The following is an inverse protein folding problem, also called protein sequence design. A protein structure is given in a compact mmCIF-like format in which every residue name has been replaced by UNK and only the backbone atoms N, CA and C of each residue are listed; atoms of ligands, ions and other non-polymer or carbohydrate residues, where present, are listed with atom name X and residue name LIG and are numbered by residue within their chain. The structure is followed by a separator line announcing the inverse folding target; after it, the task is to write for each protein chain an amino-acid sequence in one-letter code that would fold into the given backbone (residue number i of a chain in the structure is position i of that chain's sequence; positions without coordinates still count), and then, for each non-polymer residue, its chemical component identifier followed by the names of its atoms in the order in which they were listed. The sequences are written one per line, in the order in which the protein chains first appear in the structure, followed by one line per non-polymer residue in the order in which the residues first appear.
data_IF_562692495025
#
_entry.id   IF_562692495025
#
_cell.length_a   1.000
_cell.length_b   1.000
_cell.length_c   1.000
_cell.angle_alpha   90.00
_cell.angle_beta   90.00
_cell.angle_gamma   90.00
#
_symmetry.space_group_name_H-M   'P 1'
#
loop_
_entity.id
_entity.type
_entity.pdbx_description
1 polymer ?
#
# COMPACT_ATOMS: atom_id res chain seq x y z
N UNK A 1 -44.54 83.95 -32.54
CA UNK A 1 -43.46 84.26 -33.17
C UNK A 1 -42.09 83.53 -32.04
N UNK A 2 -41.22 83.17 -32.82
CA UNK A 2 -40.02 82.59 -32.42
C UNK A 2 -39.42 82.93 -31.57
N UNK A 3 -39.26 82.44 -30.56
CA UNK A 3 -37.40 81.57 -30.24
C UNK A 3 -36.59 82.21 -30.34
N UNK A 4 -35.40 82.10 -28.76
CA UNK A 4 -34.54 81.78 -28.69
C UNK A 4 -33.95 81.90 -27.48
N UNK A 5 -33.64 81.28 -26.24
CA UNK A 5 -32.91 81.43 -25.16
C UNK A 5 -31.69 80.78 -25.79
N UNK A 6 -30.60 81.23 -26.02
CA UNK A 6 -29.17 80.99 -26.11
C UNK A 6 -28.51 79.77 -25.08
N UNK A 7 -28.19 78.76 -25.85
CA UNK A 7 -27.71 77.73 -24.85
C UNK A 7 -26.24 78.30 -24.81
N UNK A 8 -25.29 78.02 -23.23
CA UNK A 8 -24.06 77.88 -23.34
C UNK A 8 -23.69 76.95 -21.79
N UNK A 9 -23.83 75.53 -21.90
CA UNK A 9 -22.80 74.27 -22.13
C UNK A 9 -22.22 74.60 -20.45
N UNK A 10 -22.32 73.71 -19.98
CA UNK A 10 -21.15 72.82 -18.91
C UNK A 10 -21.53 71.72 -18.78
N UNK A 11 -20.49 70.99 -19.13
CA UNK A 11 -19.97 69.76 -19.11
C UNK A 11 -20.95 68.82 -18.16
N UNK A 12 -21.72 68.16 -18.06
CA UNK A 12 -22.18 66.64 -17.27
C UNK A 12 -21.43 66.01 -17.79
N UNK A 13 -20.44 65.44 -16.78
CA UNK A 13 -19.91 64.10 -17.12
C UNK A 13 -21.04 62.73 -16.89
N UNK A 14 -20.47 62.00 -17.66
CA UNK A 14 -21.85 60.91 -17.53
C UNK A 14 -21.13 59.79 -16.48
N UNK A 15 -21.30 59.98 -15.07
CA UNK A 15 -21.06 58.75 -14.17
C UNK A 15 -22.21 58.01 -14.47
N UNK A 16 -21.61 57.05 -15.26
CA UNK A 16 -22.21 55.61 -14.78
C UNK A 16 -21.91 54.98 -13.70
N UNK A 17 -23.07 54.76 -12.86
CA UNK A 17 -22.34 54.06 -11.57
C UNK A 17 -22.18 53.08 -11.74
N UNK A 18 -20.98 52.07 -11.13
CA UNK A 18 -20.52 50.91 -11.49
C UNK A 18 -21.83 50.24 -10.85
N UNK A 19 -22.25 49.18 -12.11
CA UNK A 19 -23.32 48.05 -12.46
C UNK A 19 -22.26 47.29 -11.16
N UNK A 20 -22.96 47.48 -9.67
CA UNK A 20 -22.13 45.86 -9.15
C UNK A 20 -22.80 45.20 -9.74
N UNK A 21 -22.24 44.36 -10.30
CA UNK A 21 -21.93 42.87 -10.61
C UNK A 21 -21.91 41.97 -9.06
N UNK A 22 -23.00 42.03 -8.59
CA UNK A 22 -23.06 41.39 -7.14
C UNK A 22 -22.22 39.98 -8.00
N UNK A 23 -21.02 39.78 -7.63
CA UNK A 23 -20.13 39.13 -7.41
C UNK A 23 -20.64 37.98 -6.66
N UNK A 24 -21.54 37.06 -7.14
CA UNK A 24 -21.95 35.68 -6.01
C UNK A 24 -20.75 35.64 -5.72
N UNK A 25 -20.25 35.46 -4.37
CA UNK A 25 -18.99 34.67 -4.07
C UNK A 25 -19.26 33.39 -4.32
N UNK A 26 -18.13 33.36 -5.68
CA UNK A 26 -18.12 31.80 -6.32
C UNK A 26 -17.54 31.16 -4.60
N UNK A 27 -18.45 31.01 -3.56
CA UNK A 27 -18.42 29.92 -2.68
C UNK A 27 -18.32 28.16 -3.38
N UNK A 28 -17.62 27.95 -3.64
CA UNK A 28 -17.36 26.56 -3.63
C UNK A 28 -18.84 25.79 -2.98
N UNK A 29 -19.49 24.80 -4.15
CA UNK A 29 -20.38 24.28 -3.81
C UNK A 29 -19.92 23.08 -3.34
N UNK A 30 -19.13 22.66 -2.82
CA UNK A 30 -18.77 21.69 -2.49
C UNK A 30 -18.03 21.64 -0.56
N UNK A 31 -18.71 20.71 -0.01
CA UNK A 31 -18.38 21.48 1.53
C UNK A 31 -16.80 21.19 1.79
N UNK A 32 -16.26 22.22 2.75
CA UNK A 32 -14.90 21.71 2.96
C UNK A 32 -14.73 20.95 4.23
N UNK A 33 -13.21 20.37 4.04
CA UNK A 33 -13.45 19.36 4.95
C UNK A 33 -13.00 19.59 6.64
N UNK A 34 -13.52 18.83 7.55
CA UNK A 34 -13.16 19.23 8.83
C UNK A 34 -11.65 19.25 9.45
N UNK A 35 -11.94 20.41 10.29
CA UNK A 35 -10.56 20.64 11.07
C UNK A 35 -10.07 19.83 11.49
N UNK A 36 -8.57 19.41 11.09
CA UNK A 36 -7.95 18.18 11.51
C UNK A 36 -6.92 18.61 12.90
N UNK A 37 -7.42 17.50 13.98
CA UNK A 37 -6.46 17.57 14.91
C UNK A 37 -5.15 17.51 14.90
N UNK A 38 -4.29 18.08 16.37
CA UNK A 38 -2.84 17.89 16.14
C UNK A 38 -2.32 16.67 16.53
N UNK A 39 -3.30 16.07 16.79
CA UNK A 39 -2.65 14.49 16.74
C UNK A 39 -2.82 13.35 15.48
N UNK A 40 -3.73 14.15 15.27
CA UNK A 40 -4.18 13.37 13.67
C UNK A 40 -3.23 13.62 12.43
N UNK A 41 -3.11 14.70 13.16
CA UNK A 41 -1.51 15.20 11.83
C UNK A 41 0.22 14.69 12.35
N UNK A 42 0.18 14.64 13.58
CA UNK A 42 1.35 13.48 13.89
C UNK A 42 1.13 12.18 13.67
N UNK A 43 -0.11 11.65 13.77
CA UNK A 43 -0.56 10.24 13.19
C UNK A 43 -0.17 9.93 11.98
N UNK A 44 -0.38 11.13 11.17
CA UNK A 44 -0.37 11.36 9.41
C UNK A 44 0.93 11.52 8.89
N UNK A 45 1.53 11.79 10.04
CA UNK A 45 2.81 12.07 9.90
C UNK A 45 3.84 11.18 10.03
N UNK A 46 3.48 10.24 11.01
CA UNK A 46 4.45 8.42 11.06
C UNK A 46 3.55 7.99 9.59
N UNK A 47 2.82 7.96 9.92
CA UNK A 47 2.02 7.18 8.77
C UNK A 47 2.71 6.88 7.21
N UNK A 48 2.89 8.91 6.90
CA UNK A 48 3.63 9.05 6.15
C UNK A 48 4.86 8.50 5.80
N UNK A 49 5.77 8.21 6.89
CA UNK A 49 7.00 7.72 6.63
C UNK A 49 6.82 5.99 6.69
N UNK A 50 5.91 5.54 7.01
CA UNK A 50 5.63 4.11 7.44
C UNK A 50 5.17 3.50 5.86
N UNK A 51 4.66 4.70 5.10
CA UNK A 51 4.36 4.24 3.65
C UNK A 51 6.02 4.19 2.78
N UNK A 52 6.92 4.82 3.10
CA UNK A 52 7.78 5.36 2.17
C UNK A 52 8.27 3.89 2.02
N UNK A 53 8.51 3.43 3.83
CA UNK A 53 8.53 1.75 3.94
C UNK A 53 8.19 0.43 3.02
N UNK A 54 7.00 0.71 3.00
CA UNK A 54 6.24 -0.42 3.30
C UNK A 54 5.89 -0.16 1.67
N UNK A 55 5.65 0.98 1.18
CA UNK A 55 5.59 1.07 -0.21
C UNK A 55 6.31 1.02 -1.64
N UNK A 56 7.60 0.51 -0.96
CA UNK A 56 8.74 0.17 -2.40
C UNK A 56 7.98 -0.93 -3.60
N UNK A 57 8.34 -0.85 -4.57
CA UNK A 57 8.04 -1.61 -4.97
C UNK A 57 8.52 -3.27 -4.79
N UNK A 58 7.57 -4.31 -4.54
CA UNK A 58 7.92 -5.88 -4.09
C UNK A 58 9.26 -6.35 -4.70
N UNK A 59 8.99 -5.59 -6.05
CA UNK A 59 10.06 -6.42 -7.20
C UNK A 59 11.61 -5.94 -6.83
N UNK A 60 11.58 -4.44 -6.34
CA UNK A 60 12.61 -4.06 -6.19
C UNK A 60 13.11 -4.79 -4.42
N UNK A 61 12.57 -4.92 -3.78
CA UNK A 61 12.40 -6.01 -2.56
C UNK A 61 13.19 -6.93 -2.41
N UNK A 62 12.28 -7.78 -3.45
CA UNK A 62 13.02 -8.88 -3.89
C UNK A 62 14.35 -8.97 -4.76
N UNK A 63 14.67 -8.25 -5.38
CA UNK A 63 15.81 -7.72 -5.80
C UNK A 63 17.08 -7.71 -5.01
N UNK A 64 16.81 -6.86 -3.94
CA UNK A 64 17.67 -6.49 -2.95
C UNK A 64 18.06 -7.77 -1.68
N UNK A 65 16.64 -8.41 -1.64
CA UNK A 65 16.93 -9.68 -0.87
C UNK A 65 17.61 -10.71 -1.65
N UNK A 66 17.52 -10.72 -2.89
CA UNK A 66 18.36 -11.83 -3.91
C UNK A 66 19.99 -11.39 -3.69
N UNK A 67 20.28 -9.75 -3.83
CA UNK A 67 21.58 -9.62 -3.74
C UNK A 67 22.34 -9.45 -2.24
N UNK A 68 21.16 -9.42 -1.33
CA UNK A 68 21.94 -9.10 -0.07
C UNK A 68 21.87 -10.63 0.69
N UNK A 69 21.22 -11.39 0.67
CA UNK A 69 21.46 -13.34 0.63
C UNK A 69 22.63 -13.60 -0.19
N UNK A 70 22.67 -13.50 -1.27
CA UNK A 70 23.62 -13.78 -1.80
C UNK A 70 25.36 -13.28 -1.33
N UNK A 71 25.49 -11.79 -1.99
CA UNK A 71 26.77 -10.68 -1.92
C UNK A 71 27.47 -11.26 0.03
N UNK A 72 25.85 -10.90 0.37
CA UNK A 72 26.43 -10.25 2.06
C UNK A 72 26.64 -12.03 2.65
N UNK A 73 25.68 -13.23 2.34
CA UNK A 73 26.53 -14.27 2.60
C UNK A 73 27.88 -14.79 2.44
N UNK A 74 28.04 -14.34 1.35
CA UNK A 74 29.44 -14.60 0.90
C UNK A 74 30.97 -13.35 1.54
N UNK A 75 30.25 -12.55 1.79
CA UNK A 75 31.01 -11.57 2.71
C UNK A 75 30.97 -11.77 3.85
N UNK A 76 30.13 -12.16 4.50
CA UNK A 76 30.15 -12.77 5.92
C UNK A 76 30.80 -14.09 6.54
N UNK A 77 31.12 -15.10 5.52
CA UNK A 77 31.95 -16.15 5.43
C UNK A 77 33.06 -15.90 5.37
N UNK A 78 33.54 -14.57 4.47
CA UNK A 78 34.68 -14.23 3.94
C UNK A 78 35.45 -13.41 5.45
N UNK A 79 34.35 -12.30 5.96
CA UNK A 79 35.01 -11.66 7.16
C UNK A 79 34.43 -12.31 8.08
N UNK A 80 35.26 -12.92 9.17
CA UNK A 80 35.38 -12.90 10.51
C UNK A 80 34.70 -11.75 11.22
N UNK A 81 33.50 -11.49 11.36
CA UNK A 81 32.82 -10.84 12.49
C UNK A 81 32.79 -11.09 13.61
N UNK A 82 33.20 -10.37 14.70
CA UNK A 82 32.91 -10.55 16.10
C UNK A 82 31.44 -11.12 16.34
N UNK A 83 31.72 -11.92 17.65
CA UNK A 83 30.80 -12.20 18.21
C UNK A 83 29.95 -11.18 19.04
N UNK A 84 28.85 -11.22 18.66
CA UNK A 84 27.87 -10.19 19.09
C UNK A 84 26.83 -10.28 19.71
N UNK A 85 25.56 -9.78 20.66
CA UNK A 85 24.62 -10.03 21.11
C UNK A 85 23.68 -11.30 20.03
N UNK A 86 23.36 -11.11 18.76
CA UNK A 86 22.59 -11.24 17.70
C UNK A 86 23.55 -12.70 17.05
N UNK A 87 24.93 -12.99 17.38
CA UNK A 87 25.01 -14.44 17.09
C UNK A 87 24.58 -15.34 17.98
N UNK A 88 24.15 -15.37 19.53
CA UNK A 88 23.40 -15.71 20.26
C UNK A 88 22.59 -16.65 19.94
N UNK A 89 22.55 -17.99 19.58
CA UNK A 89 20.64 -18.38 18.98
C UNK A 89 19.80 -18.43 20.17
N UNK A 90 20.29 -18.55 21.49
CA UNK A 90 18.86 -17.89 22.64
C UNK A 90 18.68 -16.42 23.01
N UNK A 91 19.37 -15.90 21.88
CA UNK A 91 18.87 -14.72 21.93
C UNK A 91 17.32 -13.67 22.15
N UNK A 92 17.03 -12.89 22.52
CA UNK A 92 15.39 -12.69 22.86
C UNK A 92 14.75 -12.58 21.76
N UNK A 93 15.33 -11.90 20.35
CA UNK A 93 14.51 -11.24 19.13
C UNK A 93 14.41 -12.77 18.26
N UNK A 94 15.58 -13.61 18.58
CA UNK A 94 15.32 -15.23 17.95
C UNK A 94 14.34 -16.26 18.42
N UNK A 95 14.18 -16.40 20.02
CA UNK A 95 13.32 -16.96 20.78
C UNK A 95 11.99 -16.42 20.38
N UNK A 96 12.01 -15.27 21.05
CA UNK A 96 10.11 -14.33 20.60
C UNK A 96 9.51 -14.02 19.42
N UNK A 97 10.71 -13.48 18.87
CA UNK A 97 10.05 -12.75 17.36
C UNK A 97 10.92 -13.83 16.32
N UNK A 98 11.59 -14.27 15.93
CA UNK A 98 12.29 -15.08 14.29
C UNK A 98 11.10 -16.68 14.64
N UNK A 99 11.10 -17.66 16.06
CA UNK A 99 10.78 -18.36 16.06
C UNK A 99 9.20 -18.82 16.06
N UNK A 100 8.23 -17.40 16.47
CA UNK A 100 6.75 -16.46 16.47
C UNK A 100 6.55 -15.94 15.43
N UNK A 101 7.44 -15.70 14.21
CA UNK A 101 7.45 -14.61 13.38
C UNK A 101 6.15 -15.09 12.39
N UNK A 102 5.72 -16.18 12.09
CA UNK A 102 4.92 -16.29 11.48
C UNK A 102 3.47 -16.18 12.12
N UNK A 103 3.34 -16.27 13.75
CA UNK A 103 2.20 -15.55 14.63
C UNK A 103 1.88 -14.14 15.06
N UNK A 104 3.43 -13.72 15.05
CA UNK A 104 3.39 -11.98 14.54
C UNK A 104 3.06 -11.47 13.21
N UNK A 105 2.97 -12.01 12.35
CA UNK A 105 2.86 -11.53 11.10
C UNK A 105 1.71 -11.84 10.81
N UNK A 106 0.55 -13.04 10.85
CA UNK A 106 -0.71 -13.58 10.70
C UNK A 106 -1.73 -12.32 11.69
N UNK A 107 -0.96 -12.21 13.10
CA UNK A 107 -2.10 -11.31 13.87
C UNK A 107 -1.81 -10.21 13.07
N UNK A 108 -0.54 -9.46 13.12
CA UNK A 108 -0.97 -7.71 12.17
C UNK A 108 -1.48 -7.72 11.26
N UNK A 109 -1.31 -8.73 10.11
CA UNK A 109 -1.76 -9.00 8.39
C UNK A 109 -3.36 -9.37 8.52
N UNK A 110 -3.82 -9.89 9.49
CA UNK A 110 -4.76 -10.60 9.64
C UNK A 110 -5.66 -9.52 10.00
N UNK A 111 -5.33 -8.99 11.23
CA UNK A 111 -6.29 -7.53 11.72
C UNK A 111 -6.11 -6.30 10.61
N UNK A 112 -5.15 -6.02 9.81
CA UNK A 112 -5.03 -5.44 9.14
C UNK A 112 -6.21 -5.71 7.95
N UNK A 113 -6.30 -6.60 7.46
CA UNK A 113 -6.72 -7.15 5.90
C UNK A 113 -8.65 -7.34 6.54
N UNK A 114 -8.61 -7.84 8.20
CA UNK A 114 -10.13 -7.77 8.39
C UNK A 114 -10.72 -6.25 8.37
N UNK A 115 -9.84 -5.54 8.98
CA UNK A 115 -10.67 -4.56 8.95
C UNK A 115 -10.54 -3.49 7.48
N UNK A 116 -9.60 -3.46 6.91
CA UNK A 116 -9.81 -2.94 5.38
C UNK A 116 -10.87 -3.44 4.55
N UNK A 117 -10.64 -5.18 4.78
CA UNK A 117 -12.15 -5.32 3.97
C UNK A 117 -13.25 -5.17 4.26
N UNK A 118 -13.13 -4.79 5.83
CA UNK A 118 -14.35 -4.79 6.23
C UNK A 118 -15.52 -3.15 5.85
N UNK A 119 -14.49 -1.88 5.69
CA UNK A 119 -14.71 -1.07 4.89
C UNK A 119 -14.98 -0.99 3.11
N UNK A 120 -13.80 -1.48 2.49
CA UNK A 120 -14.31 -1.61 1.11
C UNK A 120 -15.19 -2.53 0.45
N UNK A 121 -15.48 -3.73 1.13
CA UNK A 121 -16.74 -4.82 0.59
C UNK A 121 -18.06 -4.36 1.68
N UNK A 122 -18.09 -3.20 1.95
CA UNK A 122 -19.38 -2.83 2.77
C UNK A 122 -19.53 -3.78 3.51
N UNK A 123 -19.05 -4.36 4.40
CA UNK A 123 -19.46 -5.47 5.29
C UNK A 123 -20.07 -6.60 4.83
N UNK A 124 -19.70 -7.17 3.61
CA UNK A 124 -20.24 -8.20 3.23
C UNK A 124 -19.43 -9.79 3.32
N UNK A 125 -20.09 -10.05 4.39
CA UNK A 125 -19.29 -11.34 4.56
C UNK A 125 -18.55 -12.39 3.75
N UNK A 126 -18.97 -12.05 2.95
CA UNK A 126 -18.42 -13.65 1.47
C UNK A 126 -17.57 -12.77 1.11
N UNK A 127 -17.55 -11.51 1.05
CA UNK A 127 -16.22 -11.02 0.34
C UNK A 127 -14.80 -11.07 1.41
N UNK A 128 -15.17 -10.09 2.47
CA UNK A 128 -14.11 -10.45 3.82
C UNK A 128 -13.76 -11.92 4.11
N UNK A 129 -14.67 -12.93 4.04
CA UNK A 129 -14.10 -14.47 4.08
C UNK A 129 -13.21 -14.56 2.93
N UNK A 130 -13.08 -14.13 2.03
CA UNK A 130 -12.52 -14.72 0.78
C UNK A 130 -11.34 -13.50 0.51
N UNK A 131 -10.85 -12.52 1.39
CA UNK A 131 -9.84 -11.73 2.10
C UNK A 131 -9.11 -12.42 2.42
N UNK A 132 -9.73 -13.49 3.63
CA UNK A 132 -8.95 -14.00 4.80
C UNK A 132 -8.73 -15.37 4.60
N UNK A 133 -9.52 -16.12 2.90
CA UNK A 133 -8.82 -17.42 2.69
C UNK A 133 -7.37 -17.08 2.08
N UNK A 134 -6.76 -15.83 1.79
CA UNK A 134 -5.54 -15.19 1.02
C UNK A 134 -4.73 -15.49 2.27
N UNK A 135 -5.02 -15.00 3.65
CA UNK A 135 -4.00 -15.38 4.30
C UNK A 135 -3.82 -16.78 5.13
N UNK A 136 -4.85 -17.78 4.64
CA UNK A 136 -5.20 -18.74 4.89
C UNK A 136 -4.09 -19.91 4.03
N UNK A 137 -4.14 -19.59 2.83
CA UNK A 137 -3.18 -20.00 1.66
C UNK A 137 -1.87 -19.76 2.00
N UNK A 138 -1.39 -18.26 2.62
CA UNK A 138 -0.38 -18.37 3.24
C UNK A 138 0.21 -19.00 4.27
N UNK A 139 -0.82 -19.15 4.89
CA UNK A 139 -0.43 -20.32 6.08
C UNK A 139 -0.05 -21.56 5.72
N UNK A 140 -1.21 -22.23 5.01
CA UNK A 140 -1.00 -23.37 4.11
C UNK A 140 0.66 -23.72 3.96
N UNK A 141 1.25 -22.40 2.04
CA UNK A 141 2.26 -22.77 1.98
C UNK A 141 3.24 -22.42 3.29
N UNK A 142 3.24 -21.61 3.96
CA UNK A 142 4.56 -21.77 5.09
C UNK A 142 4.27 -23.01 5.86
N UNK A 143 3.75 -23.58 6.02
CA UNK A 143 3.11 -24.66 6.63
C UNK A 143 3.89 -25.87 5.80
N UNK A 144 3.44 -25.83 4.47
CA UNK A 144 3.99 -27.18 3.85
C UNK A 144 5.32 -27.12 3.64
N UNK A 145 5.87 -25.95 3.13
CA UNK A 145 7.18 -25.78 3.00
C UNK A 145 8.70 -25.63 3.86
N UNK A 146 8.02 -25.83 5.66
CA UNK A 146 8.47 -25.99 6.51
C UNK A 146 8.92 -27.19 7.07
N UNK A 147 7.97 -27.56 6.59
CA UNK A 147 7.60 -29.41 6.38
C UNK A 147 8.41 -30.19 5.65
N UNK A 148 9.05 -29.46 4.05
CA UNK A 148 9.36 -29.86 3.62
C UNK A 148 11.03 -30.02 3.71
N UNK A 149 11.60 -29.04 4.22
CA UNK A 149 12.43 -28.57 4.37
C UNK A 149 13.13 -29.30 5.37
N UNK A 150 12.00 -29.77 6.64
CA UNK A 150 12.67 -30.95 7.62
C UNK A 150 12.93 -32.32 7.14
N UNK A 151 11.69 -32.40 6.13
CA UNK A 151 12.00 -33.67 5.20
C UNK A 151 13.40 -33.68 4.33
N UNK A 152 13.62 -33.14 3.92
CA UNK A 152 14.65 -32.93 3.02
C UNK A 152 15.82 -32.98 3.83
N UNK A 153 16.17 -32.62 4.62
CA UNK A 153 16.88 -32.40 6.11
C UNK A 153 17.27 -33.63 6.44
N UNK A 154 16.16 -34.29 6.32
CA UNK A 154 16.17 -36.00 7.05
C UNK A 154 16.45 -36.88 5.88
N UNK A 155 16.21 -36.68 4.49
CA UNK A 155 16.02 -37.83 3.86
C UNK A 155 18.04 -37.22 2.92
N UNK A 156 18.31 -36.11 2.83
CA UNK A 156 19.72 -36.29 2.50
C UNK A 156 20.82 -35.87 3.44
N UNK A 157 20.45 -36.14 4.47
CA UNK A 157 21.31 -35.92 5.63
C UNK A 157 22.10 -37.62 5.96
N UNK A 158 23.14 -37.42 6.22
CA UNK A 158 24.24 -38.61 6.20
C UNK A 158 24.91 -38.74 7.76
N UNK A 159 25.03 -39.33 8.77
CA UNK A 159 25.75 -39.49 9.44
C UNK A 159 27.75 -39.80 9.31
N UNK A 160 28.65 -38.91 9.81
CA UNK A 160 29.50 -39.03 9.16
C UNK A 160 30.80 -39.73 9.58
N UNK A 161 30.13 -41.56 10.10
CA UNK A 161 30.95 -42.44 9.87
C UNK A 161 30.11 -43.47 9.08
N UNK A 162 30.15 -44.23 8.53
CA UNK A 162 29.71 -45.14 7.21
C UNK A 162 29.36 -46.27 7.98
N UNK A 163 29.53 -46.90 8.78
CA UNK A 163 28.96 -48.20 10.40
C UNK A 163 27.40 -47.53 10.59
N UNK A 164 27.05 -46.68 10.18
CA UNK A 164 25.76 -46.06 10.58
C UNK A 164 24.86 -45.98 9.41
N UNK A 165 25.26 -46.36 8.07
CA UNK A 165 23.72 -46.40 7.06
C UNK A 165 22.43 -46.77 7.70
N UNK A 166 22.39 -47.26 8.81
CA UNK A 166 20.90 -47.81 8.94
C UNK A 166 20.97 -46.83 9.80
N UNK A 167 21.34 -45.86 10.79
CA UNK A 167 20.62 -44.68 11.59
C UNK A 167 20.26 -43.78 10.45
N UNK A 168 18.43 -44.18 10.50
CA UNK A 168 17.56 -43.78 9.32
C UNK A 168 17.10 -42.30 10.21
N UNK A 169 18.21 -42.32 11.17
CA UNK A 169 17.42 -40.40 11.82
C UNK A 169 18.31 -39.89 12.92
N UNK A 170 18.58 -38.19 12.79
CA UNK A 170 19.58 -37.60 12.91
C UNK A 170 19.37 -38.09 14.84
N UNK A 171 18.49 -37.89 15.59
CA UNK A 171 17.99 -38.10 16.67
C UNK A 171 19.21 -39.61 17.11
N UNK A 172 19.36 -40.59 16.31
CA UNK A 172 20.05 -41.90 16.62
C UNK A 172 21.28 -41.65 16.35
N UNK A 173 21.85 -40.75 15.19
CA UNK A 173 23.22 -40.61 14.82
C UNK A 173 23.89 -39.68 16.10
N UNK A 174 22.96 -38.45 16.78
CA UNK A 174 23.35 -37.83 18.10
C UNK A 174 23.60 -38.58 19.09
N UNK A 175 22.88 -39.40 19.06
CA UNK A 175 22.82 -40.52 20.72
C UNK A 175 23.96 -41.31 20.52
N UNK A 176 24.51 -41.48 19.39
CA UNK A 176 25.95 -42.10 19.60
C UNK A 176 26.85 -41.27 19.00
N UNK A 177 27.16 -39.86 19.40
CA UNK A 177 27.65 -38.89 19.85
C UNK A 177 28.40 -38.71 18.31
N UNK A 178 27.77 -39.32 17.57
CA UNK A 178 28.50 -38.94 16.42
C UNK A 178 27.60 -37.49 15.25
N UNK A 179 28.43 -36.55 14.63
CA UNK A 179 28.31 -35.40 13.75
C UNK A 179 27.52 -36.03 12.83
N UNK A 180 26.25 -34.94 12.44
CA UNK A 180 25.14 -35.26 11.60
C UNK A 180 25.36 -34.37 10.53
N UNK A 181 25.92 -34.38 8.98
CA UNK A 181 25.50 -33.84 7.94
C UNK A 181 24.76 -33.85 7.21
N UNK A 182 24.39 -32.51 6.84
CA UNK A 182 23.01 -32.40 5.99
C UNK A 182 22.82 -31.02 5.26
N UNK A 183 22.26 -30.87 4.17
CA UNK A 183 21.92 -29.68 3.66
C UNK A 183 20.80 -29.22 4.25
N UNK A 184 20.88 -28.53 5.24
CA UNK A 184 19.60 -27.69 5.99
C UNK A 184 19.49 -26.35 5.70
N UNK A 185 18.02 -26.46 4.69
CA UNK A 185 17.46 -25.41 4.03
C UNK A 185 17.61 -24.17 5.15
N UNK A 186 17.38 -23.05 4.85
CA UNK A 186 17.55 -21.81 6.09
C UNK A 186 15.80 -21.70 6.10
N UNK A 187 14.88 -21.75 7.20
CA UNK A 187 13.80 -21.89 7.51
C UNK A 187 13.81 -20.61 8.13
N UNK A 188 14.76 -20.12 8.81
CA UNK A 188 14.45 -18.32 9.13
C UNK A 188 15.04 -17.39 8.29
N UNK A 189 15.82 -17.85 7.17
CA UNK A 189 15.83 -16.60 5.75
C UNK A 189 14.73 -16.73 5.19
N UNK A 190 14.07 -18.02 4.47
CA UNK A 190 12.79 -18.20 4.26
C UNK A 190 11.52 -17.46 4.75
N UNK A 191 11.50 -17.92 6.14
CA UNK A 191 10.49 -16.94 6.97
C UNK A 191 10.51 -15.76 6.89
N UNK A 192 11.02 -15.00 6.71
CA UNK A 192 11.41 -13.65 7.45
C UNK A 192 11.21 -12.89 5.99
N UNK A 193 11.98 -13.71 4.66
CA UNK A 193 11.58 -12.70 3.42
C UNK A 193 10.12 -12.93 3.29
N UNK A 194 9.23 -14.17 3.38
CA UNK A 194 8.07 -14.59 2.83
C UNK A 194 7.20 -13.21 3.49
N UNK A 195 7.36 -13.34 5.18
CA UNK A 195 6.87 -12.82 6.04
C UNK A 195 6.36 -10.68 4.96
N UNK A 196 7.85 -10.41 5.28
CA UNK A 196 8.21 -8.96 4.62
C UNK A 196 6.89 -9.08 3.13
N UNK A 197 7.25 -10.05 2.11
CA UNK A 197 6.78 -9.83 0.89
C UNK A 197 5.14 -10.10 0.99
N UNK A 198 4.64 -10.91 2.07
CA UNK A 198 3.58 -10.96 2.11
C UNK A 198 3.14 -9.58 3.18
N UNK A 199 3.13 -9.16 3.95
CA UNK A 199 3.12 -7.47 5.00
C UNK A 199 3.13 -6.30 3.67
N UNK A 200 4.58 -6.36 2.58
CA UNK A 200 4.40 -5.34 1.66
C UNK A 200 3.21 -5.65 0.53
N UNK A 201 2.58 -6.68 0.24
CA UNK A 201 1.18 -7.14 -0.68
C UNK A 201 -0.19 -6.39 0.03
N UNK A 202 -0.10 -7.46 1.23
CA UNK A 202 -1.35 -6.63 1.75
C UNK A 202 -1.55 -5.35 2.72
N UNK A 203 -0.48 -4.68 2.74
CA UNK A 203 -0.24 -2.95 2.64
C UNK A 203 -0.96 -2.22 1.88
N UNK A 204 -1.02 -2.99 0.23
CA UNK A 204 -1.25 -1.85 -0.89
C UNK A 204 -2.37 -1.77 -0.77
N UNK A 205 -3.62 -2.02 0.28
CA UNK A 205 -4.75 -1.54 0.13
C UNK A 205 -4.99 -0.82 0.82
N UNK A 206 -3.58 0.64 1.77
CA UNK A 206 -3.71 1.56 1.85
C UNK A 206 -3.23 2.50 0.87
N UNK A 207 -3.36 2.19 -0.10
CA UNK A 207 -3.06 2.90 -1.44
C UNK A 207 -3.97 3.56 -1.73
N UNK A 208 -3.93 4.89 -1.25
CA UNK A 208 -5.66 5.87 -2.29
C UNK A 208 -6.30 6.07 -0.72
N UNK A 209 -6.04 5.50 0.35
CA UNK A 209 -7.39 5.22 1.21
C UNK A 209 -7.76 6.29 2.17
N UNK A 210 -7.42 7.26 2.02
CA UNK A 210 -7.84 8.92 1.85
C UNK A 210 -8.88 9.37 1.10
N UNK A 211 -8.91 8.61 -0.27
CA UNK A 211 -9.64 9.00 -1.25
C UNK A 211 -11.04 8.59 -0.97
N UNK A 212 -11.17 7.79 -0.12
CA UNK A 212 -12.32 7.16 -0.02
C UNK A 212 -13.42 8.26 1.10
N UNK A 213 -12.69 8.81 2.01
CA UNK A 213 -13.53 10.53 2.34
C UNK A 213 -13.70 11.33 1.22
N UNK A 214 -12.97 11.85 0.55
CA UNK A 214 -13.25 12.59 -0.94
C UNK A 214 -14.23 12.23 -1.37
N UNK A 215 -14.49 11.17 -2.13
CA UNK A 215 -15.65 10.13 -2.68
C UNK A 215 -16.98 10.22 -2.02
N UNK A 216 -17.10 9.85 -0.47
CA UNK A 216 -17.83 10.07 0.17
C UNK A 216 -18.30 11.32 0.42
N UNK A 217 -17.86 12.40 0.54
CA UNK A 217 -18.72 13.65 0.45
C UNK A 217 -18.89 14.11 -0.93
N UNK A 218 -18.27 13.56 -2.08
CA UNK A 218 -18.93 13.92 -3.53
C UNK A 218 -19.87 13.40 -3.61
N UNK A 219 -20.23 12.25 -3.19
CA UNK A 219 -21.20 11.08 -3.20
C UNK A 219 -22.79 11.65 -2.38
N UNK A 220 -22.20 11.98 -1.88
CA UNK A 220 -23.78 12.99 -0.70
C UNK A 220 -24.02 14.67 -0.84
N UNK A 221 -22.93 15.50 -1.95
CA UNK A 221 -23.45 16.53 -2.77
C UNK A 221 -23.69 15.98 -3.50
N UNK A 222 -23.91 15.22 -4.38
CA UNK A 222 -24.17 14.33 -5.91
C UNK A 222 -25.82 13.92 -5.52
N UNK A 223 -25.84 13.62 -4.41
CA UNK A 223 -27.09 13.30 -4.01
C UNK A 223 -28.22 13.90 -2.92
N UNK A 224 -27.36 15.21 -2.73
CA UNK A 224 -28.19 16.03 -2.01
C UNK A 224 -28.44 17.68 -3.20
N UNK A 225 -27.70 17.16 -4.14
CA UNK A 225 -27.89 18.54 -5.73
C UNK A 225 -28.69 18.08 -6.27
N UNK A 226 -29.84 19.26 -7.17
CA UNK A 226 -30.64 19.15 -8.33
C UNK A 226 -29.62 18.95 -9.85
N UNK A 227 -28.68 19.10 -9.77
CA UNK A 227 -27.49 19.07 -10.40
C UNK A 227 -26.90 17.47 -10.66
N UNK A 228 -27.18 16.75 -11.92
CA UNK A 228 -26.16 15.86 -11.60
C UNK A 228 -24.73 15.58 -12.01
N UNK A 229 -23.83 15.93 -10.82
CA UNK A 229 -22.45 16.10 -10.48
C UNK A 229 -21.69 14.83 -11.25
N UNK A 230 -20.61 15.15 -10.58
CA UNK A 230 -18.97 14.19 -11.30
C UNK A 230 -19.36 12.61 -10.63
N UNK A 231 -19.57 11.77 -12.22
CA UNK A 231 -19.73 10.41 -11.69
C UNK A 231 -18.69 9.79 -10.57
N UNK A 232 -19.23 9.09 -9.13
CA UNK A 232 -18.19 9.02 -8.42
C UNK A 232 -17.92 7.24 -8.37
N UNK A 233 -17.03 6.71 -7.90
CA UNK A 233 -16.97 4.96 -7.28
C UNK A 233 -18.04 4.48 -6.95
N UNK A 234 -18.72 5.33 -6.20
CA UNK A 234 -19.63 4.89 -4.98
C UNK A 234 -21.00 5.34 -5.64
N UNK A 235 -21.51 5.62 -6.93
CA UNK A 235 -22.47 5.61 -7.55
C UNK A 235 -23.50 4.47 -7.56
N UNK A 236 -22.59 3.25 -7.88
CA UNK A 236 -23.61 2.40 -7.64
C UNK A 236 -24.26 1.59 -6.64
N UNK A 237 -23.97 2.00 -5.33
CA UNK A 237 -24.09 1.74 -3.82
C UNK A 237 -25.34 2.37 -3.64
N UNK A 238 -26.27 1.38 -2.97
CA UNK A 238 -27.82 1.90 -1.92
C UNK A 238 -27.17 3.12 -1.07
N UNK A 239 -28.27 3.97 -0.85
CA UNK A 239 -27.80 4.76 0.46
C UNK A 239 -27.43 3.86 1.80
N UNK A 240 -28.54 3.13 1.94
CA UNK A 240 -28.10 2.11 3.42
C UNK A 240 -26.56 1.74 3.27
N UNK A 241 -25.85 1.41 1.89
CA UNK A 241 -24.46 0.32 2.39
C UNK A 241 -23.76 2.00 1.97
N UNK A 242 -24.05 3.07 1.75
CA UNK A 242 -23.36 4.06 1.95
C UNK A 242 -23.25 4.63 3.12
N UNK A 243 -24.14 4.81 3.97
CA UNK A 243 -24.42 5.28 5.64
C UNK A 243 -23.17 3.93 6.47
N UNK A 244 -23.37 3.13 5.90
CA UNK A 244 -22.32 1.73 6.27
C UNK A 244 -21.06 1.93 6.16
N UNK A 245 -20.87 2.38 4.95
CA UNK A 245 -19.26 2.70 4.25
C UNK A 245 -18.53 4.19 5.30
N UNK A 246 -19.67 5.16 5.72
CA UNK A 246 -19.29 5.69 5.98
C UNK A 246 -19.10 5.49 7.78
N UNK A 247 -19.91 5.19 8.52
CA UNK A 247 -19.63 4.51 10.14
C UNK A 247 -18.11 3.73 10.08
N UNK A 248 -18.46 2.53 9.46
CA UNK A 248 -17.13 1.89 9.17
C UNK A 248 -15.61 2.33 8.69
N UNK A 249 -16.14 3.16 8.05
CA UNK A 249 -14.50 3.84 7.56
C UNK A 249 -14.35 4.97 8.87
N UNK A 250 -14.85 5.51 9.23
CA UNK A 250 -14.90 6.72 10.59
C UNK A 250 -14.50 5.80 11.40
N UNK A 251 -15.19 4.78 12.10
CA UNK A 251 -14.60 3.98 13.30
C UNK A 251 -13.50 3.18 13.08
N UNK A 252 -12.98 2.37 11.63
CA UNK A 252 -11.84 1.87 11.29
C UNK A 252 -10.95 2.34 10.63
N UNK A 253 -10.77 3.35 10.46
CA UNK A 253 -9.65 4.44 9.98
C UNK A 253 -8.32 4.31 10.64
N UNK A 254 -8.65 4.96 12.55
CA UNK A 254 -7.36 4.90 13.58
C UNK A 254 -7.28 3.03 13.82
N UNK A 255 -7.88 2.60 13.75
CA UNK A 255 -7.18 1.07 13.70
C UNK A 255 -6.50 0.63 12.67
N UNK A 256 -7.04 1.00 11.33
CA UNK A 256 -6.10 0.79 10.10
C UNK A 256 -5.09 1.36 10.39
N UNK A 257 -5.07 2.56 10.36
CA UNK A 257 -3.50 3.47 10.50
C UNK A 257 -2.99 3.03 11.97
N UNK A 258 -2.99 2.65 12.64
CA UNK A 258 -2.41 1.90 13.84
C UNK A 258 -1.72 0.36 13.42
N UNK A 259 -2.88 -0.60 12.92
CA UNK A 259 -2.32 -1.54 12.18
C UNK A 259 -1.16 -1.43 11.22
N UNK A 260 -1.30 -0.54 10.42
CA UNK A 260 -0.30 -0.23 9.44
C UNK A 260 0.89 0.12 10.08
N UNK A 261 0.92 0.71 10.69
CA UNK A 261 2.18 1.19 11.89
C UNK A 261 3.04 -0.22 12.38
N UNK A 262 2.07 -0.85 13.11
CA UNK A 262 2.49 -2.31 13.76
C UNK A 262 3.27 -3.06 12.62
N UNK A 263 2.10 -3.32 11.22
CA UNK A 263 3.10 -4.23 9.98
C UNK A 263 4.06 -3.22 9.82
N UNK A 264 4.51 -2.00 9.85
CA UNK A 264 5.96 -1.77 9.46
C UNK A 264 6.67 -1.45 10.21
N UNK A 265 6.80 -1.57 11.52
CA UNK A 265 7.46 -2.11 12.43
C UNK A 265 7.94 -3.39 12.41
N UNK A 266 7.28 -4.27 12.38
CA UNK A 266 7.45 -6.05 12.09
C UNK A 266 8.13 -6.43 10.79
N UNK A 267 7.91 -5.47 10.08
CA UNK A 267 8.67 -5.68 8.69
C UNK A 267 10.28 -5.27 8.76
N UNK A 268 10.50 -4.13 9.40
CA UNK A 268 11.72 -3.46 9.86
C UNK A 268 12.40 -4.51 10.42
N UNK A 269 11.69 -5.19 11.66
CA UNK A 269 12.50 -6.22 12.33
C UNK A 269 12.49 -7.41 11.87
N UNK A 270 11.85 -7.67 10.86
CA UNK A 270 12.31 -8.89 9.70
C UNK A 270 13.58 -8.89 9.36
N UNK A 271 14.00 -7.59 8.54
CA UNK A 271 14.57 -7.10 7.78
C UNK A 271 16.23 -7.02 8.35
N UNK A 272 16.03 -6.53 9.64
CA UNK A 272 17.43 -6.59 10.68
C UNK A 272 17.24 -7.56 11.10
N UNK A 273 16.66 -8.97 11.14
CA UNK A 273 16.50 -10.28 11.61
C UNK A 273 17.15 -11.12 10.57
N UNK A 274 16.90 -10.69 9.32
CA UNK A 274 17.38 -11.32 7.81
C UNK A 274 19.00 -11.07 8.02
N UNK A 275 19.48 -9.64 7.94
CA UNK A 275 20.45 -9.25 7.99
C UNK A 275 21.58 -10.21 9.12
N UNK A 276 20.79 -10.36 10.21
CA UNK A 276 21.73 -10.89 11.62
C UNK A 276 21.66 -12.26 11.29
N UNK A 277 20.66 -13.07 10.16
CA UNK A 277 20.78 -14.65 9.78
C UNK A 277 22.08 -14.75 8.62
N UNK A 278 21.58 -13.60 7.82
CA UNK A 278 22.62 -13.71 6.84
C UNK A 278 24.22 -13.98 7.11
N UNK A 279 24.26 -12.70 8.57
CA UNK A 279 26.01 -12.75 8.92
C UNK A 279 26.12 -14.09 9.54
N UNK A 280 25.38 -14.19 10.14
CA UNK A 280 25.99 -15.28 11.89
C UNK A 280 25.50 -16.77 11.51
N UNK A 281 24.41 -16.93 10.98
CA UNK A 281 24.36 -18.59 10.73
C UNK A 281 23.81 -19.05 9.71
N UNK A 282 23.98 -20.80 9.62
CA UNK A 282 23.54 -21.19 7.92
C UNK A 282 24.98 -21.06 6.77
N UNK A 283 24.92 -22.31 6.17
CA UNK A 283 26.18 -21.72 5.02
C UNK A 283 25.31 -20.96 3.92
N UNK A 284 26.13 -20.40 3.13
CA UNK A 284 25.46 -19.48 2.14
C UNK A 284 24.35 -19.92 1.02
N UNK A 285 24.94 -21.49 0.69
CA UNK A 285 23.92 -21.89 -0.92
C UNK A 285 22.66 -21.99 0.57
N UNK A 286 22.74 -22.55 1.54
CA UNK A 286 21.24 -22.74 2.26
C UNK A 286 20.32 -21.74 2.85
N UNK A 287 21.21 -20.62 2.60
CA UNK A 287 20.24 -19.34 2.89
C UNK A 287 19.64 -18.86 1.08
N UNK A 288 20.76 -18.86 0.45
CA UNK A 288 20.01 -19.14 -1.26
C UNK A 288 18.76 -19.67 -1.92
N UNK A 289 18.94 -20.64 -1.31
CA UNK A 289 18.01 -21.73 -1.97
C UNK A 289 16.58 -21.46 -1.18
N UNK A 290 16.78 -21.35 0.28
CA UNK A 290 15.99 -20.91 1.00
C UNK A 290 14.96 -19.17 0.37
N UNK A 291 15.92 -18.48 0.37
CA UNK A 291 15.21 -17.20 -0.48
C UNK A 291 15.01 -17.09 -1.83
N UNK A 292 15.05 -18.45 -2.17
CA UNK A 292 14.57 -18.11 -4.07
C UNK A 292 12.94 -19.29 -3.46
N UNK A 293 12.95 -20.32 -3.05
CA UNK A 293 12.10 -20.32 -2.88
C UNK A 293 10.58 -19.35 -2.10
N UNK A 294 11.35 -18.43 -0.83
CA UNK A 294 10.26 -17.43 -0.51
C UNK A 294 9.79 -17.04 -1.42
N UNK A 295 10.58 -16.41 -2.21
CA UNK A 295 10.65 -15.15 -3.72
C UNK A 295 9.70 -16.46 -5.01
N UNK A 296 9.36 -17.44 -4.89
CA UNK A 296 8.77 -17.79 -6.17
C UNK A 296 7.06 -18.70 -5.55
N UNK A 297 6.96 -18.68 -4.34
CA UNK A 297 5.77 -19.12 -3.17
C UNK A 297 4.96 -17.70 -3.62
N UNK A 298 6.02 -16.61 -2.95
CA UNK A 298 4.90 -15.36 -3.45
C UNK A 298 4.77 -15.08 -4.69
N UNK A 299 5.93 -15.14 -5.45
CA UNK A 299 5.33 -14.83 -6.83
C UNK A 299 4.06 -15.55 -7.31
N UNK A 300 4.28 -16.92 -7.28
CA UNK A 300 3.21 -17.48 -7.55
C UNK A 300 1.74 -17.47 -7.01
N UNK A 301 1.49 -17.33 -5.57
CA UNK A 301 0.17 -16.68 -4.81
C UNK A 301 -0.30 -15.39 -5.51
N UNK A 302 0.66 -14.18 -5.01
CA UNK A 302 0.39 -13.13 -5.13
C UNK A 302 0.35 -12.61 -7.18
N UNK A 303 0.92 -13.31 -8.00
CA UNK A 303 1.24 -13.00 -9.41
C UNK A 303 0.39 -13.43 -10.09
N UNK A 304 0.57 -14.97 -9.94
CA UNK A 304 -0.32 -15.73 -10.81
C UNK A 304 -1.51 -16.19 -9.88
N UNK A 305 -1.66 -16.70 -8.41
CA UNK A 305 -2.58 -17.20 -8.20
C UNK A 305 -4.01 -16.45 -8.05
N UNK A 306 -3.39 -15.08 -7.45
CA UNK A 306 -4.73 -14.36 -6.74
C UNK A 306 -4.58 -13.67 -8.10
N UNK A 307 -3.81 -13.07 -8.74
CA UNK A 307 -3.73 -12.10 -10.05
C UNK A 307 -4.68 -13.04 -11.60
N UNK A 308 -4.76 -13.74 -11.37
CA UNK A 308 -5.74 -14.97 -12.38
C UNK A 308 -7.21 -14.95 -12.16
N UNK A 309 -7.42 -14.63 -10.30
CA UNK A 309 -8.59 -15.10 -9.86
C UNK A 309 -8.72 -16.30 -9.81
N UNK A 310 -7.79 -17.41 -9.65
CA UNK A 310 -8.24 -19.17 -10.44
C UNK A 310 -8.84 -19.18 -9.02
N UNK A 311 -8.81 -18.67 -7.80
CA UNK A 311 -9.18 -19.26 -6.38
C UNK A 311 -10.43 -18.41 -5.89
N UNK A 312 -11.10 -18.04 -7.02
CA UNK A 312 -11.75 -16.63 -6.81
C UNK A 312 -11.25 -15.91 -5.70
N UNK A 313 -10.15 -15.67 -5.02
CA UNK A 313 -9.91 -14.71 -4.47
C UNK A 313 -9.27 -13.59 -4.76
N UNK A 314 -10.26 -12.47 -4.05
CA UNK A 314 -9.81 -10.75 -4.53
C UNK A 314 -8.30 -10.59 -4.58
N UNK A 315 -8.05 -9.41 -4.96
CA UNK A 315 -6.43 -8.91 -4.40
C UNK A 315 -6.84 -7.77 -3.69
N UNK A 316 -5.74 -7.86 -2.92
CA UNK A 316 -5.33 -6.47 -2.07
C UNK A 316 -5.73 -5.49 -2.04
N UNK A 317 -7.56 -4.43 -1.68
CA UNK A 317 -8.06 -3.07 -1.73
C UNK A 317 -8.97 -3.37 -3.27
N UNK A 318 -8.98 -4.56 -3.94
CA UNK A 318 -10.48 -4.86 -4.47
C UNK A 318 -11.55 -5.47 -3.57
N UNK A 319 -12.79 -4.57 -3.75
CA UNK A 319 -13.78 -4.58 -2.41
C UNK A 319 -15.46 -4.25 -3.96
N UNK A 320 -16.21 -3.98 -3.07
CA UNK A 320 -17.53 -3.67 -3.52
C UNK A 320 -17.90 -2.57 -4.38
N UNK A 321 -16.53 -1.18 -4.10
CA UNK A 321 -16.45 -0.04 -5.11
C UNK A 321 -14.73 0.02 -4.88
N UNK A 322 -14.65 0.32 -6.13
CA UNK A 322 -13.23 0.51 -6.56
C UNK A 322 -12.58 2.33 -5.92
N UNK A 323 -11.85 2.05 -5.02
CA UNK A 323 -11.30 3.05 -4.25
C UNK A 323 -10.19 3.76 -4.85
N UNK A 324 -9.50 3.01 -5.28
CA UNK A 324 -7.99 2.68 -5.41
C UNK A 324 -8.00 3.54 -7.14
N UNK A 325 -8.03 4.72 -7.39
CA UNK A 325 -7.63 5.16 -8.94
C UNK A 325 -6.00 5.48 -9.55
N UNK A 326 -5.79 4.35 -10.39
CA UNK A 326 -4.21 4.33 -10.98
C UNK A 326 -3.45 6.34 -11.37
N UNK A 327 -4.63 6.69 -11.49
CA UNK A 327 -3.91 8.26 -12.27
C UNK A 327 -4.38 9.68 -11.01
N UNK A 328 -4.52 8.72 -9.92
CA UNK A 328 -4.28 9.79 -8.60
C UNK A 328 -3.30 10.10 -7.30
N UNK A 329 -2.14 9.16 -7.28
CA UNK A 329 -1.49 9.00 -6.53
C UNK A 329 -0.57 9.83 -7.11
N UNK A 330 -0.04 10.54 -8.02
CA UNK A 330 0.66 11.93 -8.50
C UNK A 330 -0.26 12.91 -8.03
N UNK A 331 -1.34 13.09 -9.02
CA UNK A 331 -2.38 14.29 -8.97
C UNK A 331 -2.47 15.23 -7.58
N UNK A 332 -2.67 14.51 -6.53
CA UNK A 332 -2.77 14.92 -4.76
C UNK A 332 -1.59 15.34 -4.49
N UNK A 333 -0.60 14.79 -4.96
CA UNK A 333 0.92 15.28 -4.53
C UNK A 333 1.40 16.60 -5.50
N UNK A 334 0.62 16.95 -6.59
CA UNK A 334 0.80 18.10 -7.75
C UNK A 334 0.33 18.84 -7.31
N UNK A 335 -0.99 18.56 -6.76
CA UNK A 335 -2.34 19.81 -6.57
C UNK A 335 -1.60 20.26 -5.41
N UNK A 336 -1.24 19.54 -4.46
CA UNK A 336 -0.53 20.14 -2.53
C UNK A 336 0.42 21.08 -3.23
N UNK A 337 1.62 20.71 -4.19
CA UNK A 337 2.61 21.32 -4.45
C UNK A 337 2.14 22.99 -5.59
N UNK A 338 1.26 22.53 -6.11
CA UNK A 338 1.20 23.61 -7.02
C UNK A 338 0.51 24.98 -6.24
N UNK A 339 -0.21 24.71 -5.01
CA UNK A 339 -0.24 25.72 -4.03
C UNK A 339 0.54 25.97 -3.19
N UNK A 340 1.90 25.58 -3.12
CA UNK A 340 2.77 26.42 -2.43
C UNK A 340 3.85 26.82 -3.21
N UNK A 341 3.68 26.76 -4.56
CA UNK A 341 5.17 27.24 -5.62
C UNK A 341 4.77 27.51 -7.37
N UNK A 342 3.33 28.60 -6.90
CA UNK A 342 2.98 29.31 -8.09
C UNK A 342 3.81 30.76 -7.52
N UNK A 343 5.03 30.43 -8.55
CA UNK A 343 5.65 31.78 -8.45
C UNK A 343 5.25 32.00 -10.36
N UNK A 344 4.58 32.47 -10.86
CA UNK A 344 4.23 33.54 -11.63
C UNK A 344 3.48 34.57 -11.59
N UNK A 345 4.78 35.45 -11.92
CA UNK A 345 4.50 36.97 -11.56
C UNK A 345 3.25 37.44 -12.49
N UNK A 346 2.05 37.14 -11.89
CA UNK A 346 0.86 37.96 -12.21
C UNK A 346 0.90 39.06 -11.32
N UNK A 347 0.99 40.76 -11.20
CA UNK A 347 0.87 41.40 -10.51
C UNK A 347 -0.95 41.47 -9.65
N UNK A 348 -0.66 41.00 -8.53
CA UNK A 348 -1.58 40.17 -7.46
C UNK A 348 -1.97 41.83 -6.30
N UNK A 349 -3.01 42.25 -6.21
CA UNK A 349 -3.18 42.87 -4.62
C UNK A 349 -4.01 41.75 -3.99
N UNK A 350 -3.64 41.60 -3.05
CA UNK A 350 -4.25 40.88 -2.18
C UNK A 350 -4.14 39.23 -2.35
N UNK A 351 -3.30 38.82 -3.31
CA UNK A 351 -3.88 37.33 -4.06
C UNK A 351 -4.82 37.49 -4.89
N UNK A 352 -5.39 38.21 -5.69
CA UNK A 352 -5.90 38.90 -6.67
C UNK A 352 -5.17 39.30 -8.03
N UNK A 353 -5.68 38.76 -9.16
CA UNK A 353 -4.99 38.80 -10.52
C UNK A 353 -5.43 39.79 -10.70
N UNK A 354 -4.73 41.12 -10.89
CA UNK A 354 -4.96 42.39 -11.94
C UNK A 354 -5.81 42.17 -13.09
N UNK A 355 -5.89 41.44 -13.89
CA UNK A 355 -6.38 41.40 -15.39
C UNK A 355 -7.12 40.03 -15.48
N UNK A 356 -8.68 39.72 -15.73
CA UNK A 356 -9.09 38.42 -16.11
C UNK A 356 -8.48 37.87 -17.82
N UNK A 357 -7.92 36.51 -17.65
CA UNK A 357 -7.48 36.32 -18.60
C UNK A 357 -8.29 35.99 -19.96
N UNK A 358 -7.72 36.62 -21.06
CA UNK A 358 -8.97 36.47 -22.01
C UNK A 358 -8.70 34.97 -22.62
N UNK A 359 -9.38 34.17 -22.77
CA UNK A 359 -9.46 32.91 -23.47
C UNK A 359 -9.90 33.55 -25.14
N UNK A 360 -8.98 33.35 -25.95
CA UNK A 360 -9.31 33.06 -27.18
C UNK A 360 -9.85 30.97 -27.38
N UNK A 361 -11.08 31.65 -28.37
CA UNK A 361 -11.92 30.58 -28.80
C UNK A 361 -11.62 29.47 -29.16
N UNK A 362 -9.94 29.06 -29.22
CA UNK A 362 -9.13 27.47 -30.09
C UNK A 362 -9.16 26.21 -29.55
N UNK A 363 -9.68 26.42 -27.87
CA UNK A 363 -9.69 25.05 -27.46
C UNK A 363 -10.19 24.29 -26.94
N UNK A 364 -11.51 23.98 -28.18
CA UNK A 364 -12.70 23.78 -27.71
C UNK A 364 -12.84 22.25 -29.13
N UNK A 365 -12.03 22.19 -30.31
CA UNK A 365 -12.36 20.98 -31.34
C UNK A 365 -11.35 20.05 -31.06
N UNK A 366 -10.17 20.01 -30.26
CA UNK A 366 -9.54 19.21 -29.52
C UNK A 366 -10.23 18.11 -29.05
N UNK A 367 -11.30 18.04 -28.17
CA UNK A 367 -11.80 17.26 -27.37
C UNK A 367 -12.69 15.77 -28.13
N UNK A 368 -13.44 16.19 -29.32
CA UNK A 368 -14.60 15.53 -29.77
C UNK A 368 -13.73 14.06 -30.44
N UNK A 369 -12.53 14.48 -30.70
CA UNK A 369 -12.15 13.51 -31.89
C UNK A 369 -11.66 12.03 -30.98
N UNK A 370 -11.53 12.22 -29.73
CA UNK A 370 -10.57 11.17 -29.01
C UNK A 370 -11.36 10.33 -28.15
N UNK A 371 -12.76 10.64 -28.59
CA UNK A 371 -13.78 9.26 -27.92
C UNK A 371 -14.71 8.61 -28.70
N UNK A 372 -14.27 8.43 -29.87
CA UNK A 372 -14.59 7.54 -31.30
C UNK A 372 -13.53 6.27 -31.40
N UNK A 373 -12.73 6.42 -30.54
CA UNK A 373 -11.66 4.63 -31.33
C UNK A 373 -11.67 4.07 -29.96
N UNK A 374 -12.03 4.65 -28.48
CA UNK A 374 -11.86 3.30 -27.82
C UNK A 374 -13.05 2.38 -27.90
N UNK A 375 -13.59 2.07 -28.61
CA UNK A 375 -15.30 0.96 -28.66
C UNK A 375 -14.70 0.20 -29.92
N UNK A 376 -13.91 -0.39 -29.75
CA UNK A 376 -13.39 -1.65 -30.18
C UNK A 376 -12.97 -3.21 -29.70
N UNK A 377 -14.05 -4.26 -29.84
CA UNK A 377 -13.10 -4.84 -28.38
C UNK A 377 -11.88 -6.08 -29.04
N UNK A 378 -10.58 -6.18 -29.05
CA UNK A 378 -9.48 -6.90 -29.81
C UNK A 378 -9.63 -8.46 -28.87
N UNK A 379 -9.84 -9.54 -30.07
CA UNK A 379 -9.98 -10.53 -29.51
C UNK A 379 -8.42 -10.94 -30.03
N UNK A 380 -7.99 -11.76 -28.77
CA UNK A 380 -6.86 -13.02 -28.90
C UNK A 380 -6.54 -13.60 -27.08
#
# INVERSE_FOLDING_TARGET
MNVKKTVKNVSSLNFRPPVESKTSDRKGTKPLPDPTSIQQVLLLMVVHLCRKVLFVDPNIKVGIYIVLVSLGSILGDVMPIPDSYFSRKDNIFNIYFVKLSWGWTMTCVGSFVYLTSSVHSCGDRAKIRQHMLRLLFATFMWFFWTKLFVTVEGSYGYCSKAIARSANSRKQCLAKGLSWNSFSISGHTFILIYCVLIIMEEAKALVSWEAIKDHLRNEDHNRSSEERGSITPLDCLTAEQLLQVREKYEKFTPYIRMSFIGMTILAVLWDVMLMATIIYFHSTPEKFVAGVIAVLIWFFSYRFLFNRQLVGVPLPGEGTFRYMNPAQPQQTLYGRRASLIKSEKTSSFMGMPLSPSKVGPDMVSARSASSLEASRPQAR
#
